data_IF_397340247850
#
_entry.id   IF_397340247850
#
_cell.length_a   1.000
_cell.length_b   1.000
_cell.length_c   1.000
_cell.angle_alpha   90.00
_cell.angle_beta   90.00
_cell.angle_gamma   90.00
#
_symmetry.space_group_name_H-M   'P 1'
#
loop_
_entity.id
_entity.type
_entity.pdbx_description
1 polymer ?
#
# COMPACT_ATOMS: atom_id res chain seq x y z
N UNK A 1 -3.23 10.20 20.59
CA UNK A 1 -3.79 8.67 20.18
C UNK A 1 -2.63 8.01 19.75
N UNK A 2 -2.36 6.79 20.52
CA UNK A 2 -1.36 6.16 20.40
C UNK A 2 -1.20 5.18 18.85
N UNK A 3 -0.25 5.15 18.04
CA UNK A 3 -0.29 4.05 16.83
C UNK A 3 -0.86 3.00 17.07
N UNK A 4 -1.03 1.73 18.10
CA UNK A 4 -1.21 0.77 18.54
C UNK A 4 -2.79 0.70 19.04
N UNK A 5 -2.94 1.86 19.60
CA UNK A 5 -4.57 2.52 19.63
C UNK A 5 -5.81 2.48 18.22
N UNK A 6 -4.68 3.30 17.32
CA UNK A 6 -4.96 3.59 16.23
C UNK A 6 -5.45 2.16 15.18
N UNK A 7 -4.51 1.27 15.14
CA UNK A 7 -4.59 -0.26 14.76
C UNK A 7 -5.83 -1.03 15.68
N UNK A 8 -5.69 -1.03 17.27
CA UNK A 8 -6.95 -1.59 17.73
C UNK A 8 -8.20 -0.93 17.62
N UNK A 9 -8.34 0.70 17.41
CA UNK A 9 -9.84 0.63 16.45
C UNK A 9 -10.15 0.60 15.58
N UNK A 10 -8.86 0.64 14.55
CA UNK A 10 -9.09 0.33 13.32
C UNK A 10 -9.18 -1.20 12.86
N UNK A 11 -8.85 -2.12 13.98
CA UNK A 11 -8.98 -3.38 14.28
C UNK A 11 -10.56 -3.68 15.00
N UNK A 12 -10.88 -2.61 15.66
CA UNK A 12 -12.56 -2.73 16.24
C UNK A 12 -13.39 -2.09 15.42
N UNK A 13 -13.29 -1.11 14.46
CA UNK A 13 -14.10 -0.87 13.72
C UNK A 13 -14.66 -1.83 12.39
N UNK A 14 -13.92 -2.88 13.02
CA UNK A 14 -14.76 -4.25 12.19
C UNK A 14 -15.83 -4.77 12.01
N UNK A 15 -16.87 -3.96 13.03
CA UNK A 15 -18.10 -4.10 13.07
C UNK A 15 -18.71 -3.23 12.83
N UNK A 16 -18.37 -2.21 12.23
CA UNK A 16 -19.49 -0.81 11.57
C UNK A 16 -19.43 -0.71 10.42
N UNK A 17 -20.26 -1.30 9.57
CA UNK A 17 -20.13 -1.50 7.99
C UNK A 17 -20.49 -0.58 7.23
N UNK A 18 -19.94 0.45 6.79
CA UNK A 18 -20.47 1.54 6.03
C UNK A 18 -20.00 1.26 4.22
N UNK A 19 -21.05 1.54 3.57
CA UNK A 19 -21.44 1.06 2.41
C UNK A 19 -20.26 1.18 0.93
N UNK A 20 -19.07 2.00 1.40
CA UNK A 20 -18.08 2.37 1.20
C UNK A 20 -16.64 1.83 1.22
N UNK A 21 -16.94 0.99 2.72
CA UNK A 21 -16.07 0.02 3.15
C UNK A 21 -15.50 -0.81 2.52
N UNK A 22 -14.11 -0.94 1.80
CA UNK A 22 -13.93 -2.16 1.43
C UNK A 22 -13.34 -2.70 2.35
N UNK A 23 -13.14 -4.28 2.70
CA UNK A 23 -12.34 -4.55 3.70
C UNK A 23 -10.89 -4.78 2.79
N UNK A 24 -10.11 -4.23 4.39
CA UNK A 24 -8.88 -3.93 4.55
C UNK A 24 -8.26 -5.26 5.31
N UNK A 25 -8.83 -6.74 5.33
CA UNK A 25 -8.59 -7.76 5.68
C UNK A 25 -7.51 -8.62 5.57
N UNK A 26 -6.23 -8.19 4.23
CA UNK A 26 -5.30 -8.23 4.06
C UNK A 26 -4.43 -7.25 3.30
N UNK A 27 -3.59 -7.09 3.66
CA UNK A 27 -2.43 -5.98 3.11
C UNK A 27 -1.32 -5.08 4.39
N UNK A 28 -0.89 -4.70 4.40
CA UNK A 28 0.21 -4.07 5.16
C UNK A 28 -0.37 -2.48 5.47
N UNK A 29 0.29 -2.22 6.87
CA UNK A 29 0.28 -0.80 7.50
C UNK A 29 1.45 -0.10 7.49
N UNK A 30 1.39 0.65 6.84
CA UNK A 30 2.69 1.83 7.60
C UNK A 30 2.24 3.36 7.70
N UNK A 31 2.36 3.75 9.36
CA UNK A 31 2.41 4.66 9.87
C UNK A 31 3.22 5.25 10.94
N UNK A 32 2.43 6.36 11.41
CA UNK A 32 3.62 7.30 12.74
C UNK A 32 2.35 7.26 13.56
N UNK A 33 2.80 8.68 14.74
CA UNK A 33 1.73 8.92 15.73
C UNK A 33 0.88 9.90 15.10
N UNK A 34 1.20 10.78 13.43
CA UNK A 34 -0.03 11.41 12.54
C UNK A 34 -0.46 10.90 11.72
N UNK A 35 -0.37 10.03 11.33
CA UNK A 35 -0.21 9.10 10.08
C UNK A 35 -0.49 8.06 9.67
N UNK A 36 -2.05 6.82 9.15
CA UNK A 36 -1.63 5.76 9.05
C UNK A 36 -2.29 5.60 7.49
N UNK A 37 -1.46 4.80 7.06
CA UNK A 37 -1.86 4.74 5.55
C UNK A 37 -1.79 3.01 5.45
N UNK A 38 -2.97 2.55 5.11
CA UNK A 38 -3.23 1.08 4.62
C UNK A 38 -2.80 0.64 3.13
N UNK A 39 -1.86 -0.06 2.92
CA UNK A 39 -1.24 -0.68 1.57
C UNK A 39 -1.89 -2.19 1.65
N UNK A 40 -3.14 -2.12 0.34
CA UNK A 40 -3.89 -3.17 -0.13
C UNK A 40 -2.76 -4.50 -0.70
N UNK A 41 -3.30 -5.87 -0.73
CA UNK A 41 -2.29 -6.63 -1.37
C UNK A 41 -1.98 -6.37 -2.50
N UNK A 42 -2.70 -5.34 -3.63
CA UNK A 42 -2.49 -4.98 -4.88
C UNK A 42 -1.47 -3.62 -4.90
N UNK A 43 -0.89 -3.31 -3.90
CA UNK A 43 -0.82 -2.27 -3.71
C UNK A 43 -1.40 -0.63 -3.16
N UNK A 44 -2.76 -0.92 -3.23
CA UNK A 44 -3.47 0.50 -3.54
C UNK A 44 -3.17 0.59 -2.58
N UNK A 45 -3.50 2.42 -2.05
CA UNK A 45 -3.19 3.42 -0.89
C UNK A 45 -4.34 3.62 -0.47
N UNK A 46 -4.45 3.42 0.95
CA UNK A 46 -5.75 4.25 1.30
C UNK A 46 -5.41 5.13 2.96
N UNK A 47 -5.77 6.29 3.10
CA UNK A 47 -5.35 6.80 4.10
C UNK A 47 -6.81 6.33 5.43
N UNK A 48 -5.91 6.12 6.15
CA UNK A 48 -6.77 5.48 7.43
C UNK A 48 -6.50 6.42 8.70
N UNK A 49 -6.09 7.63 8.35
CA UNK A 49 -5.49 9.12 9.56
C UNK A 49 -6.60 9.59 9.81
N UNK A 50 -7.87 9.67 9.22
CA UNK A 50 -8.89 9.91 10.07
C UNK A 50 -9.26 9.76 11.65
N UNK A 51 -8.97 8.53 11.76
CA UNK A 51 -8.98 8.14 12.93
C UNK A 51 -8.05 8.38 14.37
N UNK A 52 -7.00 8.80 13.99
CA UNK A 52 -5.73 9.51 14.47
C UNK A 52 -5.63 11.19 14.61
N UNK A 53 -6.37 11.75 13.91
CA UNK A 53 -5.80 12.99 13.24
C UNK A 53 -7.16 13.94 13.28
N UNK A 54 -8.50 12.95 12.89
CA UNK A 54 -9.60 13.89 12.19
C UNK A 54 -9.30 14.36 10.73
N UNK A 55 -8.37 14.40 10.20
CA UNK A 55 -8.20 15.06 8.85
C UNK A 55 -7.93 14.13 7.70
N UNK A 56 -9.07 14.06 6.70
CA UNK A 56 -9.16 13.12 5.58
C UNK A 56 -7.49 13.33 4.83
N UNK A 57 -6.59 11.73 4.15
CA UNK A 57 -6.24 12.34 2.92
C UNK A 57 -6.57 11.68 1.97
N UNK A 58 -5.76 11.52 1.17
CA UNK A 58 -6.33 11.17 -0.33
C UNK A 58 -7.24 9.94 -0.54
N UNK A 59 -8.35 9.55 -0.56
CA UNK A 59 -9.16 8.35 -0.57
C UNK A 59 -8.66 7.25 -1.54
N UNK A 60 -7.65 7.70 -2.67
CA UNK A 60 -7.14 6.48 -3.87
C UNK A 60 -6.46 7.29 -4.44
N UNK A 61 -5.24 6.87 -4.39
CA UNK A 61 -4.01 6.38 -5.44
C UNK A 61 -3.97 5.50 -6.21
N UNK A 62 -3.77 5.23 -7.46
CA UNK A 62 -2.95 4.69 -8.47
C UNK A 62 -1.90 5.21 -8.89
N UNK A 63 -1.15 3.88 -9.58
CA UNK A 63 -0.04 4.12 -9.82
C UNK A 63 -0.07 3.21 -11.10
N UNK A 64 1.17 3.59 -12.23
CA UNK A 64 0.56 3.24 -13.34
C UNK A 64 2.08 4.00 -14.04
N UNK A 65 2.28 2.67 -14.97
CA UNK A 65 3.72 2.77 -15.92
C UNK A 65 3.40 2.88 -17.25
N UNK A 66 3.53 3.67 -17.69
CA UNK A 66 4.05 4.44 -19.49
C UNK A 66 4.41 3.30 -20.37
N UNK A 67 4.09 2.61 -20.90
CA UNK A 67 5.46 1.52 -22.16
C UNK A 67 5.04 1.86 -23.26
N UNK A 68 5.43 2.10 -23.98
CA UNK A 68 5.13 1.80 -25.76
C UNK A 68 3.81 2.91 -25.93
N UNK A 69 2.60 2.35 -26.40
CA UNK A 69 1.47 2.68 -26.57
C UNK A 69 0.41 2.97 -25.57
N UNK A 70 0.56 2.31 -24.25
CA UNK A 70 -0.10 2.48 -23.15
C UNK A 70 0.04 2.28 -21.53
N UNK A 71 -0.58 2.75 -20.77
CA UNK A 71 -0.36 2.90 -19.18
C UNK A 71 -0.88 1.33 -18.40
N UNK A 72 0.38 0.90 -18.20
CA UNK A 72 -0.33 -0.51 -17.19
C UNK A 72 -0.08 -0.20 -16.09
N UNK A 73 -1.18 0.17 -14.62
CA UNK A 73 -1.74 0.35 -13.90
C UNK A 73 -0.85 -0.68 -13.20
N UNK A 74 -0.71 -0.76 -12.06
CA UNK A 74 0.36 -1.52 -10.95
C UNK A 74 -0.75 -2.46 -10.25
N UNK A 75 -2.24 -1.90 -9.83
CA UNK A 75 -3.62 -2.55 -9.32
C UNK A 75 -3.99 -3.57 -10.17
N UNK A 76 -4.12 -3.20 -11.41
CA UNK A 76 -4.26 -4.46 -12.39
C UNK A 76 -3.08 -6.05 -12.66
N UNK A 77 -2.20 -5.48 -12.34
CA UNK A 77 -0.69 -6.53 -12.28
C UNK A 77 -0.83 -7.65 -11.35
N UNK A 78 -0.09 -9.06 -11.56
CA UNK A 78 -0.37 -9.77 -10.75
C UNK A 78 0.96 -9.71 -8.93
N UNK A 79 0.30 -9.62 -8.16
CA UNK A 79 1.01 -9.01 -7.05
C UNK A 79 1.69 -10.23 -6.93
N UNK A 80 3.22 -10.45 -6.76
CA UNK A 80 3.99 -11.69 -6.72
C UNK A 80 3.87 -11.91 -4.84
N UNK A 81 4.61 -10.52 -4.25
CA UNK A 81 4.87 -10.92 -2.61
C UNK A 81 4.37 -10.01 -2.40
N UNK A 82 4.17 -9.15 -0.66
CA UNK A 82 3.86 -7.99 -0.34
C UNK A 82 4.49 -8.64 1.59
N UNK A 83 5.37 -7.46 1.45
CA UNK A 83 5.75 -8.11 2.88
C UNK A 83 6.31 -6.39 3.41
N UNK A 84 7.33 -6.75 4.98
CA UNK A 84 7.93 -5.81 5.32
C UNK A 84 9.41 -5.54 4.97
N UNK A 85 10.02 -4.81 5.22
CA UNK A 85 11.38 -4.75 4.20
C UNK A 85 12.16 -4.56 5.79
N UNK A 86 12.34 -6.04 6.19
CA UNK A 86 12.67 -6.64 8.12
C UNK A 86 11.76 -5.87 9.01
N UNK A 87 12.67 -5.24 9.78
CA UNK A 87 11.60 -5.08 11.11
C UNK A 87 11.19 -3.77 10.97
N UNK A 88 11.25 -2.64 9.96
CA UNK A 88 11.01 -1.58 9.68
C UNK A 88 9.38 -1.81 8.98
N UNK A 89 8.00 -0.27 9.30
CA UNK A 89 7.28 -0.14 8.49
C UNK A 89 7.21 0.07 7.04
N UNK A 90 8.42 -0.05 6.85
CA UNK A 90 8.47 -0.02 5.02
C UNK A 90 7.52 -1.25 4.22
N UNK A 91 6.51 -1.20 3.60
CA UNK A 91 5.85 -1.76 3.03
C UNK A 91 6.67 -2.25 1.46
N UNK A 92 6.70 -3.06 1.03
CA UNK A 92 7.47 -3.71 -0.43
C UNK A 92 5.89 -4.53 -0.79
N UNK A 93 5.59 -4.04 -2.35
CA UNK A 93 4.91 -4.76 -2.86
C UNK A 93 5.42 -4.90 -4.09
N UNK A 94 5.83 -6.24 -4.75
CA UNK A 94 6.35 -6.93 -5.75
C UNK A 94 5.12 -7.31 -7.04
N UNK A 95 5.42 -7.31 -8.18
CA UNK A 95 4.52 -7.46 -9.12
C UNK A 95 5.15 -8.52 -10.85
N UNK A 96 4.15 -9.06 -10.96
CA UNK A 96 4.89 -9.38 -12.46
C UNK A 96 4.50 -8.54 -13.27
N UNK A 97 5.22 -7.59 -14.12
CA UNK A 97 5.00 -7.30 -15.48
C UNK A 97 5.60 -7.61 -16.55
N UNK A 98 5.55 -9.31 -16.48
CA UNK A 98 6.17 -10.50 -17.44
C UNK A 98 7.39 -9.86 -17.98
N UNK A 99 8.21 -9.06 -18.51
CA UNK A 99 9.94 -9.31 -18.51
C UNK A 99 10.79 -8.08 -17.67
N UNK A 100 9.64 -7.75 -16.65
CA UNK A 100 10.21 -6.46 -15.68
C UNK A 100 9.35 -7.24 -14.37
N UNK A 101 10.11 -7.15 -13.01
CA UNK A 101 9.10 -7.06 -11.69
C UNK A 101 9.17 -5.66 -11.26
N UNK A 102 7.87 -5.27 -10.94
CA UNK A 102 7.63 -4.03 -10.69
C UNK A 102 7.84 -3.69 -8.89
N UNK A 103 8.67 -3.19 -8.27
CA UNK A 103 8.72 -3.17 -6.48
C UNK A 103 8.07 -1.42 -5.93
N UNK A 104 7.27 -1.77 -5.61
CA UNK A 104 6.37 -0.51 -5.16
C UNK A 104 6.82 -0.65 -3.63
N UNK A 105 7.54 0.70 -2.75
CA UNK A 105 7.89 0.74 -1.83
C UNK A 105 6.94 1.92 -1.18
N UNK A 106 6.24 1.69 -0.17
CA UNK A 106 5.64 2.68 0.70
C UNK A 106 5.74 2.79 2.18
N UNK A 107 5.58 3.78 2.80
CA UNK A 107 6.17 4.62 3.79
C UNK A 107 5.52 5.52 3.91
N UNK A 108 5.43 5.81 5.63
CA UNK A 108 4.78 7.13 6.31
C UNK A 108 6.35 7.15 6.87
N UNK A 109 6.70 8.63 6.95
CA UNK A 109 7.61 9.89 7.85
C UNK A 109 6.80 10.77 8.28
N UNK A 110 6.95 11.25 9.50
CA UNK A 110 6.34 12.05 10.50
C UNK A 110 4.36 12.03 9.52
N UNK A 111 3.91 12.83 9.12
CA UNK A 111 3.14 12.95 8.09
C UNK A 111 3.00 12.81 6.84
N UNK A 112 4.38 12.25 6.47
CA UNK A 112 4.00 12.14 5.15
C UNK A 112 4.19 11.22 4.70
N UNK A 113 3.31 10.65 3.61
CA UNK A 113 3.38 9.16 2.77
C UNK A 113 3.74 9.40 1.78
N UNK A 114 5.55 8.28 1.85
CA UNK A 114 5.98 8.30 0.08
C UNK A 114 5.83 7.10 0.10
N UNK A 115 6.13 7.10 -1.32
CA UNK A 115 5.79 6.00 -2.03
C UNK A 115 6.91 6.19 -3.34
N UNK A 116 7.80 4.76 -3.41
CA UNK A 116 8.72 4.67 -4.41
C UNK A 116 8.58 3.59 -5.27
N UNK A 117 8.96 3.55 -6.91
CA UNK A 117 8.88 2.83 -7.83
C UNK A 117 10.30 2.18 -8.47
N UNK A 118 10.57 1.04 -8.15
CA UNK A 118 11.64 0.22 -8.82
C UNK A 118 11.10 -0.39 -9.94
N UNK A 119 11.83 -0.82 -11.20
CA UNK A 119 11.54 -1.60 -12.43
C UNK A 119 12.86 -2.24 -12.47
N UNK A 120 12.71 -3.53 -12.43
CA UNK A 120 13.90 -4.09 -11.88
C UNK A 120 13.83 -5.49 -13.42
N UNK A 121 15.14 -6.12 -14.45
CA UNK A 121 14.93 -6.88 -15.12
C UNK A 121 14.04 -8.66 -14.17
N UNK A 122 13.53 -8.91 -14.96
CA UNK A 122 12.85 -10.15 -15.14
C UNK A 122 13.37 -11.73 -14.37
N UNK A 123 13.62 -11.75 -13.19
CA UNK A 123 14.73 -13.36 -13.29
C UNK A 123 14.27 -14.09 -14.32
N UNK A 124 15.06 -14.12 -15.28
CA UNK A 124 15.07 -15.54 -16.14
C UNK A 124 14.31 -16.47 -15.70
N UNK A 125 12.76 -17.09 -15.69
CA UNK A 125 13.14 -18.04 -15.95
C UNK A 125 13.91 -19.23 -17.22
N UNK A 126 15.02 -19.79 -16.19
CA UNK A 126 15.80 -21.11 -16.82
C UNK A 126 14.44 -21.70 -17.61
N UNK A 127 14.59 -22.45 -18.98
CA UNK A 127 13.78 -23.08 -19.83
C UNK A 127 13.84 -24.37 -19.16
#
# INVERSE_FOLDING_TARGET
>A
MRLRTALTEHERRRGERYPAERPTTAGAFTGDDGRLVHVGPDGTVHDCSYSLSGVGGADRLRMGITAGRGVRWLDELTTTRQHYDGDTPLVETEYDAGRYTIHQFDLVVSDTHLTHDELRPGGRRAA
#
